data_IF_815051739552
#
_entry.id   IF_815051739552
#
_cell.length_a   1.000
_cell.length_b   1.000
_cell.length_c   1.000
_cell.angle_alpha   90.00
_cell.angle_beta   90.00
_cell.angle_gamma   90.00
#
_symmetry.space_group_name_H-M   'P 1'
#
loop_
_entity.id
_entity.type
_entity.pdbx_description
1 polymer ?
#
# COMPACT_ATOMS: atom_id res chain seq x y z
N UNK A 1 20.13 4.92 10.99
CA UNK A 1 19.00 5.95 10.19
C UNK A 1 18.66 5.65 9.18
N UNK A 2 17.69 5.04 9.27
CA UNK A 2 17.08 4.80 7.65
C UNK A 2 16.59 6.34 7.34
N UNK A 3 16.59 6.06 5.76
CA UNK A 3 15.92 7.14 4.93
C UNK A 3 14.77 6.72 4.01
N UNK A 4 13.63 7.36 4.63
CA UNK A 4 12.27 7.25 3.39
C UNK A 4 12.10 8.04 2.65
N UNK A 5 10.99 7.61 1.58
CA UNK A 5 10.61 8.23 0.58
C UNK A 5 8.98 7.46 0.59
N UNK A 6 8.00 8.32 1.15
CA UNK A 6 6.60 7.87 0.79
C UNK A 6 6.10 8.13 -0.64
N UNK A 7 5.53 7.11 -0.85
CA UNK A 7 4.82 7.01 -2.19
C UNK A 7 2.98 6.73 -1.63
N UNK A 8 2.46 7.48 -2.27
CA UNK A 8 1.05 7.67 -2.21
C UNK A 8 -0.11 8.10 -3.37
N UNK A 9 -0.54 6.65 -3.67
CA UNK A 9 -1.10 6.72 -5.08
C UNK A 9 -2.98 7.39 -4.61
N UNK A 10 -3.17 8.80 -5.30
CA UNK A 10 -4.46 9.23 -5.49
C UNK A 10 -5.24 9.22 -6.76
N UNK A 11 -6.78 9.16 -6.95
CA UNK A 11 -7.34 9.57 -7.55
C UNK A 11 -8.68 10.07 -7.04
N UNK A 12 -9.22 11.19 -7.74
CA UNK A 12 -10.17 11.97 -6.58
C UNK A 12 -9.96 11.84 -5.40
N UNK A 13 -9.34 12.61 -4.58
CA UNK A 13 -9.14 12.49 -3.02
C UNK A 13 -8.83 14.08 -3.10
N UNK A 14 -9.01 14.62 -3.32
CA UNK A 14 -8.79 16.45 -3.20
C UNK A 14 -9.36 16.41 -1.51
N UNK A 15 -10.23 15.88 -0.83
CA UNK A 15 -11.14 16.59 0.39
C UNK A 15 -9.91 15.93 1.20
N UNK A 16 -8.70 14.79 1.14
CA UNK A 16 -8.09 14.28 1.95
C UNK A 16 -6.91 14.13 2.07
N UNK A 17 -5.93 14.23 0.97
CA UNK A 17 -5.06 14.55 0.41
C UNK A 17 -4.07 15.18 0.57
N UNK A 18 -4.06 16.45 0.79
CA UNK A 18 -3.62 17.10 1.37
C UNK A 18 -3.36 16.84 3.14
N UNK A 19 -4.07 16.42 3.91
CA UNK A 19 -3.98 16.12 5.11
C UNK A 19 -2.80 14.92 5.24
N UNK A 20 -2.95 13.91 4.53
CA UNK A 20 -2.52 12.61 4.30
C UNK A 20 -0.60 13.28 3.89
N UNK A 21 -0.81 14.20 2.86
CA UNK A 21 0.90 14.86 2.89
C UNK A 21 1.37 14.87 4.13
N UNK A 22 0.70 16.05 4.35
CA UNK A 22 1.49 16.70 5.44
C UNK A 22 1.03 15.73 6.96
N UNK A 23 0.60 14.76 6.92
CA UNK A 23 1.11 14.15 8.14
C UNK A 23 1.87 13.14 8.09
N UNK A 24 1.98 12.60 6.67
CA UNK A 24 3.10 11.98 5.97
C UNK A 24 4.51 12.61 6.17
N UNK A 25 4.52 13.89 5.92
CA UNK A 25 5.90 15.06 5.22
C UNK A 25 7.20 14.85 6.51
N UNK A 26 5.79 14.66 7.82
CA UNK A 26 6.64 14.94 9.25
C UNK A 26 7.17 13.76 9.84
N UNK A 27 7.41 12.73 8.77
CA UNK A 27 8.58 11.09 9.49
C UNK A 27 9.03 10.61 8.35
N UNK A 28 9.19 11.46 7.18
CA UNK A 28 10.06 10.81 5.94
C UNK A 28 10.72 11.68 4.84
N UNK A 29 11.91 11.53 4.40
CA UNK A 29 12.95 12.65 4.06
C UNK A 29 12.07 12.95 2.84
N UNK A 30 10.78 12.76 2.01
CA UNK A 30 10.76 13.10 0.93
C UNK A 30 8.54 12.09 0.91
N UNK A 31 8.08 13.13 0.23
CA UNK A 31 6.64 12.62 -0.24
C UNK A 31 6.29 12.64 -1.89
N UNK A 32 6.23 11.98 -2.42
CA UNK A 32 5.50 11.47 -3.59
C UNK A 32 3.97 11.39 -3.83
N UNK A 33 3.55 11.65 -4.54
CA UNK A 33 1.98 11.41 -4.71
C UNK A 33 1.86 11.38 -6.02
N UNK A 34 1.37 9.90 -6.38
CA UNK A 34 0.54 9.62 -8.17
C UNK A 34 -0.49 10.31 -8.14
N UNK A 35 -1.10 11.12 -9.07
CA UNK A 35 -2.27 11.52 -9.09
C UNK A 35 -2.42 10.73 -10.49
N UNK A 36 -3.52 9.64 -10.33
CA UNK A 36 -3.79 8.83 -11.49
C UNK A 36 -5.29 9.33 -12.39
N UNK A 37 -5.19 10.66 -12.96
CA UNK A 37 -5.72 11.51 -13.70
C UNK A 37 -7.24 11.64 -12.89
N UNK A 38 -6.87 12.45 -11.79
CA UNK A 38 -8.32 12.89 -11.37
C UNK A 38 -8.58 14.39 -11.88
N UNK A 39 -9.80 14.43 -11.16
CA UNK A 39 -10.66 15.64 -12.02
C UNK A 39 -10.97 16.35 -11.35
N UNK A 40 -10.83 16.20 -10.08
CA UNK A 40 -10.94 17.53 -8.85
C UNK A 40 -9.72 17.82 -8.81
N UNK A 41 -9.73 18.33 -7.58
CA UNK A 41 -8.08 19.21 -7.41
C UNK A 41 -6.85 18.49 -6.55
N UNK A 42 -7.80 16.77 -6.55
CA UNK A 42 -6.47 16.29 -6.00
C UNK A 42 -4.88 16.71 -6.12
N UNK A 43 -4.22 16.77 -7.28
CA UNK A 43 -3.12 17.22 -7.74
C UNK A 43 -2.41 18.46 -6.92
N UNK A 44 -3.51 19.38 -7.32
CA UNK A 44 -3.45 20.89 -6.21
C UNK A 44 -2.69 20.42 -5.06
N UNK A 45 -3.87 20.58 -4.48
CA UNK A 45 -3.99 20.02 -2.86
C UNK A 45 -2.78 19.44 -2.57
N UNK A 46 -2.39 18.41 -2.91
CA UNK A 46 -0.99 17.57 -2.93
C UNK A 46 0.16 18.44 -3.08
N UNK A 47 -0.03 19.26 -4.16
CA UNK A 47 1.19 20.11 -4.19
C UNK A 47 1.34 21.14 -3.07
N UNK A 48 0.09 21.72 -2.91
CA UNK A 48 0.23 22.11 -2.04
C UNK A 48 0.45 22.40 -0.88
N UNK A 49 0.63 21.01 -0.48
CA UNK A 49 0.71 20.34 1.25
C UNK A 49 2.19 19.86 0.91
N UNK A 50 2.86 20.26 -0.24
CA UNK A 50 4.17 20.10 -0.32
C UNK A 50 4.66 18.94 -1.19
N UNK A 51 4.31 17.68 -1.53
CA UNK A 51 4.48 16.83 -2.25
C UNK A 51 4.86 16.96 -3.66
N UNK A 52 5.99 15.91 -4.29
CA UNK A 52 6.39 15.81 -5.25
C UNK A 52 5.05 15.25 -5.84
N UNK A 53 4.41 15.42 -6.76
CA UNK A 53 3.19 14.93 -7.58
C UNK A 53 3.75 14.70 -9.06
N UNK A 54 3.35 13.45 -9.76
CA UNK A 54 3.48 12.34 -10.94
C UNK A 54 1.90 12.78 -11.19
N UNK A 55 1.99 12.77 -12.65
CA UNK A 55 0.55 12.97 -12.80
C UNK A 55 -0.08 12.21 -13.84
N UNK A 56 -0.59 11.24 -14.07
CA UNK A 56 -1.35 10.31 -15.30
C UNK A 56 -2.06 11.28 -16.01
N UNK A 57 -2.53 10.98 -17.70
CA UNK A 57 -3.03 11.62 -18.32
C UNK A 57 -4.55 11.22 -17.71
N UNK A 58 -5.16 9.99 -17.86
CA UNK A 58 -6.38 9.36 -17.55
C UNK A 58 -6.18 8.40 -16.17
N UNK A 59 -6.95 8.07 -15.43
CA UNK A 59 -6.81 6.60 -14.42
C UNK A 59 -6.66 5.34 -15.62
N UNK A 60 -5.58 5.15 -15.12
CA UNK A 60 -4.56 4.15 -15.26
C UNK A 60 -4.55 2.66 -14.16
N UNK A 61 -5.63 2.95 -13.37
CA UNK A 61 -5.76 2.24 -12.00
C UNK A 61 -4.42 2.14 -10.84
N UNK A 62 -4.63 1.82 -9.60
CA UNK A 62 -3.83 2.00 -8.73
C UNK A 62 -2.14 1.31 -8.69
N UNK A 63 -2.75 0.24 -9.20
CA UNK A 63 -1.22 -0.80 -9.66
C UNK A 63 -0.47 0.43 -10.63
N UNK A 64 -0.94 0.81 -11.38
CA UNK A 64 0.18 1.57 -12.57
C UNK A 64 0.46 2.61 -11.70
N UNK A 65 0.01 3.43 -10.88
CA UNK A 65 0.41 4.53 -10.01
C UNK A 65 1.51 4.14 -9.22
N UNK A 66 1.35 3.29 -8.50
CA UNK A 66 2.23 2.26 -8.04
C UNK A 66 3.39 2.48 -8.29
N UNK A 67 3.36 1.86 -9.50
CA UNK A 67 4.31 1.69 -10.58
C UNK A 67 5.08 2.35 -10.79
N UNK A 68 4.66 3.62 -11.70
CA UNK A 68 5.30 4.73 -11.60
C UNK A 68 5.78 5.55 -11.06
N UNK A 69 5.36 5.62 -9.10
CA UNK A 69 5.72 6.21 -8.12
C UNK A 69 6.83 5.18 -7.81
N UNK A 70 7.21 4.09 -7.92
CA UNK A 70 8.28 3.43 -7.33
C UNK A 70 9.48 3.64 -8.64
N UNK A 71 9.21 3.49 -10.00
CA UNK A 71 9.86 3.94 -10.84
C UNK A 71 10.86 5.35 -10.61
N UNK A 72 9.74 6.47 -9.80
CA UNK A 72 10.42 7.78 -9.48
C UNK A 72 11.48 7.63 -7.99
N UNK A 73 10.48 6.54 -7.26
CA UNK A 73 11.23 7.04 -5.90
C UNK A 73 12.39 5.79 -5.84
N UNK A 74 12.27 4.74 -6.73
CA UNK A 74 13.89 4.15 -6.52
C UNK A 74 14.45 4.40 -6.97
N UNK A 75 14.51 5.84 -7.90
CA UNK A 75 15.99 6.79 -8.42
C UNK A 75 16.31 7.65 -7.42
N UNK A 76 15.67 8.01 -6.55
CA UNK A 76 15.95 8.93 -5.46
C UNK A 76 16.85 8.06 -4.21
N UNK A 77 18.07 8.56 -3.33
CA UNK A 77 18.67 7.55 -2.11
C UNK A 77 17.91 8.03 -0.96
N UNK A 78 16.90 6.62 -1.21
CA UNK A 78 16.58 6.25 -0.07
C UNK A 78 16.67 4.29 0.30
N UNK A 79 16.87 4.49 1.76
CA UNK A 79 16.56 2.87 1.88
C UNK A 79 15.31 1.99 2.26
N UNK A 80 14.32 3.34 2.53
CA UNK A 80 12.75 2.53 2.18
C UNK A 80 11.90 2.95 1.91
N UNK A 81 10.89 2.11 0.92
CA UNK A 81 9.70 3.04 -0.17
C UNK A 81 8.44 2.63 1.38
N UNK A 82 7.75 4.18 1.76
CA UNK A 82 6.53 3.85 2.29
C UNK A 82 5.43 3.86 1.36
N UNK A 83 4.14 3.31 1.44
CA UNK A 83 3.30 3.15 0.79
C UNK A 83 2.19 3.74 1.75
N UNK A 84 1.12 4.49 1.07
CA UNK A 84 0.00 4.88 2.03
C UNK A 84 -0.89 5.29 0.65
N UNK A 85 -2.15 4.97 1.37
CA UNK A 85 -3.59 5.20 0.80
C UNK A 85 -4.06 6.88 0.82
N UNK A 86 -4.06 8.08 -0.40
CA UNK A 86 -4.72 8.91 0.50
C UNK A 86 -6.04 9.83 0.33
N UNK A 87 -6.76 8.48 0.91
CA UNK A 87 -8.02 8.30 1.27
C UNK A 87 -8.18 8.48 3.41
N UNK A 88 -6.74 9.07 3.51
CA UNK A 88 -6.80 8.84 4.99
C UNK A 88 -7.19 7.86 5.97
N UNK A 89 -7.52 6.78 4.94
CA UNK A 89 -7.88 5.50 6.17
C UNK A 89 -6.70 5.13 7.02
N UNK A 90 -5.80 5.58 6.53
CA UNK A 90 -4.63 4.79 7.03
C UNK A 90 -4.37 6.30 7.97
N UNK A 91 -3.90 6.48 8.86
CA UNK A 91 -3.44 7.35 9.98
C UNK A 91 -1.89 8.18 9.85
N UNK A 92 -1.75 8.96 9.20
CA UNK A 92 -0.16 9.16 9.09
C UNK A 92 0.69 8.96 10.49
N UNK A 93 -0.01 9.40 11.60
CA UNK A 93 0.25 9.35 12.97
C UNK A 93 1.28 8.39 13.47
N UNK A 94 0.38 7.25 12.64
CA UNK A 94 0.79 5.75 12.82
C UNK A 94 2.03 5.04 12.35
N UNK A 95 2.96 6.27 11.47
CA UNK A 95 4.23 5.68 10.58
C UNK A 95 5.42 5.38 11.79
N UNK A 96 5.43 6.28 12.54
CA UNK A 96 6.51 6.10 13.57
C UNK A 96 6.88 4.67 14.20
N UNK A 97 5.26 3.74 14.10
CA UNK A 97 5.52 2.64 14.20
C UNK A 97 6.03 1.68 13.27
N UNK A 98 5.66 1.91 12.00
CA UNK A 98 6.44 1.26 11.02
C UNK A 98 8.39 1.76 10.84
N UNK A 99 7.83 2.75 11.27
CA UNK A 99 9.50 3.21 10.96
C UNK A 99 10.62 2.45 12.45
N UNK A 100 9.65 2.36 13.70
CA UNK A 100 10.03 1.73 14.44
C UNK A 100 10.72 0.43 14.44
N UNK A 101 9.78 -0.81 13.84
CA UNK A 101 9.91 -1.73 13.59
C UNK A 101 10.81 -2.07 12.10
N UNK A 102 11.28 -1.24 11.78
CA UNK A 102 12.25 -1.38 10.49
C UNK A 102 13.45 -1.07 11.14
N UNK A 103 13.72 -0.05 12.04
CA UNK A 103 14.99 0.30 12.70
C UNK A 103 15.21 -1.10 13.64
N UNK A 104 14.81 -1.54 14.34
CA UNK A 104 15.19 -2.53 15.92
C UNK A 104 14.75 -3.85 15.26
N UNK A 105 14.00 -4.17 14.21
CA UNK A 105 13.63 -5.37 14.12
C UNK A 105 14.72 -6.32 12.79
N UNK A 106 14.09 -7.18 12.18
CA UNK A 106 14.90 -8.29 11.04
C UNK A 106 14.07 -7.44 9.73
N UNK A 107 12.71 -6.53 9.74
CA UNK A 107 12.15 -6.67 8.82
C UNK A 107 11.89 -5.88 7.86
N UNK A 108 12.84 -6.55 6.47
CA UNK A 108 12.91 -6.00 5.16
C UNK A 108 11.65 -5.47 4.49
N UNK A 109 10.18 -5.61 5.09
CA UNK A 109 8.96 -5.31 4.97
C UNK A 109 7.89 -5.49 6.04
N UNK A 110 7.63 -4.33 6.61
CA UNK A 110 6.71 -4.24 7.81
C UNK A 110 5.23 -3.63 6.87
N UNK A 111 4.09 -4.65 7.31
CA UNK A 111 2.81 -4.48 7.06
C UNK A 111 1.81 -3.97 8.44
N UNK A 112 1.44 -2.51 8.11
CA UNK A 112 0.40 -1.77 8.84
C UNK A 112 -0.94 -2.78 8.62
N UNK A 113 -0.96 -3.31 9.24
CA UNK A 113 -2.54 -4.52 9.74
C UNK A 113 -3.39 -3.77 10.27
N UNK A 114 -4.63 -3.20 10.00
CA UNK A 114 -5.68 -2.16 10.59
C UNK A 114 -6.25 -3.47 11.56
N UNK A 115 -6.55 -2.76 12.64
CA UNK A 115 -7.49 -3.50 13.73
C UNK A 115 -8.60 -3.72 12.99
N UNK A 116 -8.91 -4.52 13.00
CA UNK A 116 -10.70 -4.94 12.67
C UNK A 116 -11.05 -5.28 13.93
N UNK A 117 -12.24 -4.23 13.97
CA UNK A 117 -13.21 -4.33 14.96
C UNK A 117 -14.51 -4.89 13.89
N UNK A 118 -14.89 -5.99 14.03
CA UNK A 118 -16.38 -6.85 13.44
C UNK A 118 -17.16 -6.09 12.88
N UNK A 119 -17.62 -4.53 14.28
CA UNK A 119 -18.47 -3.67 13.88
C UNK A 119 -18.68 -2.51 12.79
N UNK A 120 -17.09 -2.21 12.70
CA UNK A 120 -16.36 -1.35 11.79
C UNK A 120 -16.61 -1.46 10.38
N UNK A 121 -17.32 -2.42 9.93
CA UNK A 121 -17.65 -2.65 8.15
C UNK A 121 -18.25 -3.56 8.12
N UNK A 122 -19.14 -3.68 7.21
CA UNK A 122 -19.86 -5.02 6.06
C UNK A 122 -19.71 -6.55 6.42
N UNK A 123 -20.32 -6.78 7.54
CA UNK A 123 -20.02 -8.54 7.39
C UNK A 123 -19.58 -9.12 6.13
N UNK A 124 -20.26 -9.18 5.31
CA UNK A 124 -19.55 -9.84 3.72
C UNK A 124 -18.13 -9.43 3.55
N UNK A 125 -17.85 -7.84 3.83
CA UNK A 125 -16.29 -7.44 3.62
C UNK A 125 -15.31 -8.05 4.53
N UNK A 126 -15.99 -7.95 5.73
CA UNK A 126 -15.09 -8.75 6.75
C UNK A 126 -14.57 -10.21 6.04
N UNK A 127 -15.67 -11.27 6.01
CA UNK A 127 -15.51 -12.49 5.78
C UNK A 127 -14.56 -12.55 4.87
N UNK A 128 -14.80 -11.92 3.59
CA UNK A 128 -14.01 -11.90 2.27
C UNK A 128 -12.99 -11.61 2.59
N UNK A 129 -12.20 -10.59 3.32
CA UNK A 129 -10.78 -10.19 3.75
C UNK A 129 -10.30 -11.20 4.76
N UNK A 130 -10.86 -11.72 5.63
CA UNK A 130 -10.28 -12.93 6.70
C UNK A 130 -9.98 -13.93 5.79
N UNK A 131 -11.08 -14.68 4.67
CA UNK A 131 -10.79 -15.66 4.16
C UNK A 131 -9.51 -15.82 3.58
N UNK A 132 -9.72 -14.33 2.47
CA UNK A 132 -8.71 -14.18 1.63
C UNK A 132 -7.23 -14.11 2.19
N UNK A 133 -7.30 -13.22 3.21
CA UNK A 133 -5.72 -13.37 4.27
C UNK A 133 -5.63 -14.70 4.50
N UNK A 134 -6.15 -15.68 4.76
CA UNK A 134 -6.06 -17.02 5.46
C UNK A 134 -5.64 -17.92 4.41
N UNK A 135 -6.07 -17.60 3.05
CA UNK A 135 -5.67 -18.04 1.66
C UNK A 135 -4.13 -18.05 1.62
N UNK A 136 -4.22 -16.78 1.61
CA UNK A 136 -2.74 -16.02 1.32
C UNK A 136 -1.71 -16.42 2.35
N UNK A 137 -1.90 -16.06 3.59
CA UNK A 137 -1.28 -17.17 4.73
C UNK A 137 -0.84 -18.10 4.48
N UNK A 138 -1.44 -19.14 4.09
CA UNK A 138 -0.93 -20.13 3.65
C UNK A 138 0.08 -20.74 2.22
N UNK A 139 -0.02 -19.81 1.08
CA UNK A 139 0.48 -20.37 0.06
C UNK A 139 1.82 -19.36 0.30
N UNK A 140 1.56 -18.16 0.88
CA UNK A 140 3.20 -17.38 1.05
C UNK A 140 4.14 -18.41 2.35
N UNK A 141 3.43 -18.84 3.22
CA UNK A 141 4.06 -19.33 4.73
C UNK A 141 4.41 -18.24 5.43
N UNK A 142 3.74 -17.52 5.22
CA UNK A 142 4.14 -16.20 6.60
C UNK A 142 2.36 -15.94 6.82
N UNK A 143 2.34 -15.12 8.37
CA UNK A 143 0.89 -15.22 8.58
C UNK A 143 0.74 -13.88 8.32
N UNK A 144 -1.08 -12.98 7.52
CA UNK A 144 -1.14 -12.08 7.19
C UNK A 144 -2.83 -11.93 7.39
N UNK A 145 -2.88 -11.11 8.79
CA UNK A 145 -4.13 -11.09 8.60
C UNK A 145 -4.81 -9.67 8.22
N UNK A 146 -4.18 -8.96 7.04
CA UNK A 146 -4.72 -8.02 6.52
C UNK A 146 -4.17 -7.56 5.40
N UNK A 147 -3.94 -8.87 4.21
CA UNK A 147 -3.36 -8.71 3.04
C UNK A 147 -3.66 -7.49 2.00
N UNK A 148 -4.93 -7.07 2.30
CA UNK A 148 -5.32 -5.89 1.22
C UNK A 148 -5.04 -4.27 2.10
N UNK A 149 -4.07 -4.22 3.27
CA UNK A 149 -3.50 -3.00 3.40
C UNK A 149 -2.55 -2.37 2.64
N UNK A 150 -3.07 -1.50 2.12
CA UNK A 150 -1.99 -0.47 1.26
C UNK A 150 -0.85 0.29 1.93
N UNK A 151 -0.52 0.46 3.58
CA UNK A 151 0.28 0.81 4.50
C UNK A 151 1.44 -0.08 4.44
N UNK A 152 2.20 0.36 4.49
CA UNK A 152 3.72 -0.71 4.44
C UNK A 152 4.85 -0.20 3.71
N UNK A 153 5.96 -0.21 5.06
CA UNK A 153 7.45 0.05 4.78
C UNK A 153 7.90 -1.46 4.61
N UNK A 154 8.78 -0.63 2.79
CA UNK A 154 9.84 -2.20 2.37
C UNK A 154 10.71 -1.31 2.43
N UNK A 155 11.95 -2.27 2.29
CA UNK A 155 13.18 -1.76 1.91
C UNK A 155 13.38 -2.07 0.59
N UNK A 156 13.90 -0.41 -0.13
CA UNK A 156 14.16 -0.20 -1.47
C UNK A 156 15.22 -1.31 -2.17
N UNK A 157 15.85 -1.97 -1.34
CA UNK A 157 16.75 -2.79 -1.88
C UNK A 157 15.84 -4.46 -2.85
N UNK A 158 14.88 -4.64 -1.60
CA UNK A 158 13.82 -6.36 -1.98
C UNK A 158 13.26 -5.55 -3.32
N UNK A 159 12.25 -4.17 -3.68
CA UNK A 159 11.36 -3.74 -3.98
C UNK A 159 12.36 -3.91 -5.46
N UNK A 160 13.55 -3.53 -5.63
CA UNK A 160 14.45 -3.94 -7.22
C UNK A 160 14.15 -5.23 -7.36
N UNK A 161 14.06 -6.09 -6.51
CA UNK A 161 14.21 -7.64 -6.88
C UNK A 161 13.01 -8.35 -7.71
N UNK A 162 11.99 -7.36 -7.48
CA UNK A 162 10.88 -8.05 -8.08
C UNK A 162 10.11 -6.58 -9.17
N UNK A 163 9.60 -7.33 -9.52
CA UNK A 163 8.89 -6.80 -11.33
C UNK A 163 7.29 -6.71 -10.83
N UNK A 164 6.99 -6.03 -10.70
CA UNK A 164 5.27 -5.70 -10.44
C UNK A 164 4.58 -5.56 -11.43
N UNK A 165 3.50 -5.95 -12.26
CA UNK A 165 2.62 -6.42 -12.82
C UNK A 165 1.25 -5.85 -13.13
N UNK A 166 0.61 -5.99 -11.81
CA UNK A 166 -0.74 -5.68 -11.39
C UNK A 166 -0.94 -4.01 -11.97
N UNK A 167 -2.15 -3.71 -12.59
CA UNK A 167 -2.73 -2.39 -12.86
C UNK A 167 -3.69 -2.20 -11.71
N UNK A 168 -4.50 -2.84 -10.88
CA UNK A 168 -5.05 -2.28 -9.94
C UNK A 168 -4.97 -2.35 -8.48
N UNK A 169 -5.87 -3.00 -7.79
CA UNK A 169 -5.95 -3.47 -6.11
C UNK A 169 -5.06 -4.64 -6.17
N UNK A 170 -5.27 -6.05 -7.03
CA UNK A 170 -4.45 -6.34 -7.43
C UNK A 170 -2.90 -6.26 -6.84
N UNK A 171 -2.27 -5.40 -7.51
CA UNK A 171 -1.07 -5.13 -6.88
C UNK A 171 -0.44 -5.14 -5.49
N UNK A 172 -1.06 -5.23 -4.50
CA UNK A 172 -0.76 -5.33 -2.85
C UNK A 172 -0.70 -6.27 -2.67
N UNK A 173 -1.00 -7.69 -3.59
CA UNK A 173 -0.88 -9.32 -3.39
C UNK A 173 -0.19 -9.35 -4.19
N UNK A 174 -0.23 -9.16 -5.15
CA UNK A 174 1.36 -9.36 -5.84
C UNK A 174 2.32 -8.88 -5.53
N UNK A 175 3.01 -7.69 -4.67
CA UNK A 175 3.76 -7.13 -3.82
C UNK A 175 4.29 -7.97 -2.86
N UNK A 176 2.53 -8.27 -2.05
CA UNK A 176 3.17 -9.42 -0.66
C UNK A 176 4.19 -10.98 -1.47
N UNK A 177 3.07 -11.52 -2.09
CA UNK A 177 3.67 -12.71 -2.77
C UNK A 177 4.99 -12.81 -3.33
N UNK A 178 5.50 -11.66 -4.24
CA UNK A 178 6.75 -11.67 -4.90
C UNK A 178 7.91 -11.62 -3.95
N UNK A 179 7.48 -10.26 -2.78
CA UNK A 179 8.36 -9.94 -2.10
C UNK A 179 8.50 -11.14 -0.83
N UNK A 180 7.34 -11.76 -0.39
CA UNK A 180 7.83 -12.66 0.75
C UNK A 180 8.74 -13.93 0.22
N UNK A 181 8.18 -14.04 -1.28
CA UNK A 181 8.96 -15.59 -2.47
C UNK A 181 10.98 -14.95 -2.58
N UNK A 182 11.18 -13.33 -2.50
CA UNK A 182 12.01 -13.08 -2.88
C UNK A 182 13.08 -13.10 -1.53
N UNK A 183 12.70 -13.88 -0.64
CA UNK A 183 13.10 -13.62 0.80
C UNK A 183 13.11 -12.39 1.67
N UNK A 184 11.67 -11.98 1.95
CA UNK A 184 11.96 -10.88 2.97
C UNK A 184 11.38 -11.17 3.98
N UNK A 185 11.61 -10.52 5.04
CA UNK A 185 11.95 -11.06 6.42
C UNK A 185 10.31 -10.23 6.36
N UNK A 186 8.59 -10.52 6.55
CA UNK A 186 7.69 -10.18 6.79
C UNK A 186 7.58 -9.80 8.16
N UNK A 187 7.06 -8.68 8.70
CA UNK A 187 6.84 -8.05 9.74
C UNK A 187 5.84 -7.53 9.92
N UNK A 188 4.94 -7.16 10.91
CA UNK A 188 3.77 -7.03 11.16
C UNK A 188 3.55 -5.67 12.20
N UNK A 189 2.51 -4.54 12.47
CA UNK A 189 2.30 -3.85 13.33
C UNK A 189 0.75 -3.38 12.92
N UNK A 190 0.29 -3.73 14.36
CA UNK A 190 -1.42 -3.19 14.11
C UNK A 190 -1.49 -1.76 14.33
N UNK A 191 -2.12 -1.26 13.38
CA UNK A 191 -2.35 -0.01 12.78
C UNK A 191 -3.89 0.87 13.12
N UNK A 192 -3.95 1.76 13.93
CA UNK A 192 -5.55 2.62 13.75
C UNK A 192 -5.81 2.94 12.59
N UNK A 193 -7.04 2.28 12.43
CA UNK A 193 -8.07 3.48 10.97
C UNK A 193 -9.00 4.13 11.40
N UNK A 194 -8.89 4.66 10.86
CA UNK A 194 -9.48 6.83 10.54
C UNK A 194 -10.72 6.01 10.02
N UNK A 195 -11.67 6.37 11.06
CA UNK A 195 -13.24 6.01 10.12
C UNK A 195 -13.72 7.99 10.47
N UNK A 196 -14.48 8.14 9.33
CA UNK A 196 -15.27 9.45 9.24
C UNK A 196 -16.25 9.30 8.37
N UNK A 197 -17.26 10.49 8.21
CA UNK A 197 -18.48 10.55 7.42
C UNK A 197 -18.12 10.60 5.92
N UNK A 198 -18.30 10.10 4.91
CA UNK A 198 -18.24 9.16 3.57
C UNK A 198 -17.11 9.11 3.32
N UNK A 199 -16.56 8.43 4.17
CA UNK A 199 -15.31 6.94 3.69
C UNK A 199 -16.28 6.26 2.61
N UNK A 200 -15.78 6.07 1.06
CA UNK A 200 -16.44 5.55 0.48
C UNK A 200 -15.62 4.46 -0.10
N UNK A 201 -15.23 3.32 0.47
CA UNK A 201 -14.14 2.11 -0.04
C UNK A 201 -14.49 1.95 -1.68
N UNK A 202 -12.94 2.32 -2.12
CA UNK A 202 -13.60 2.28 -3.76
C UNK A 202 -13.82 0.51 -4.14
N UNK A 203 -12.99 -0.58 -3.10
CA UNK A 203 -12.68 -1.77 -3.21
C UNK A 203 -13.97 -2.22 -4.00
N UNK A 204 -14.04 -3.05 -4.73
CA UNK A 204 -15.08 -4.45 -4.97
C UNK A 204 -14.93 -5.89 -4.13
N UNK A 205 -15.93 -6.02 -3.23
CA UNK A 205 -15.37 -6.84 -2.35
C UNK A 205 -15.05 -8.44 -3.70
N UNK A 206 -16.10 -8.76 -3.69
CA UNK A 206 -16.35 -10.03 -4.51
C UNK A 206 -15.27 -10.38 -5.97
N UNK A 207 -15.26 -9.50 -6.71
CA UNK A 207 -14.59 -9.26 -7.68
C UNK A 207 -12.77 -9.22 -7.59
N UNK A 208 -12.90 -8.27 -6.19
CA UNK A 208 -10.95 -8.06 -6.00
C UNK A 208 -10.53 -9.09 -5.02
N UNK A 209 -11.44 -9.77 -4.25
CA UNK A 209 -11.13 -10.84 -3.78
C UNK A 209 -10.64 -12.17 -4.73
N UNK A 210 -12.30 -12.49 -5.55
CA UNK A 210 -11.75 -13.08 -6.58
C UNK A 210 -10.48 -13.01 -7.52
N UNK A 211 -10.01 -12.43 -7.77
CA UNK A 211 -8.47 -11.69 -8.14
C UNK A 211 -7.48 -11.90 -7.58
N UNK A 212 -7.56 -11.87 -6.63
CA UNK A 212 -6.63 -11.71 -5.29
C UNK A 212 -6.20 -13.74 -5.39
N UNK A 213 -7.38 -14.19 -5.18
CA UNK A 213 -7.62 -15.87 -5.00
C UNK A 213 -6.81 -16.63 -6.84
N UNK A 214 -7.26 -15.89 -7.72
CA UNK A 214 -7.14 -16.98 -8.96
C UNK A 214 -5.03 -16.35 -9.26
N UNK A 215 -5.13 -14.91 -8.35
CA UNK A 215 -3.87 -14.34 -8.90
C UNK A 215 -2.57 -14.99 -7.84
N UNK A 216 -2.86 -15.59 -6.48
CA UNK A 216 -2.10 -16.61 -5.49
C UNK A 216 -2.10 -18.13 -6.31
N UNK A 217 -3.23 -18.62 -7.06
CA UNK A 217 -3.46 -20.02 -7.52
C UNK A 217 -1.97 -19.61 -8.91
N UNK A 218 -2.44 -18.45 -9.31
CA UNK A 218 -1.33 -18.81 -10.73
C UNK A 218 0.03 -18.69 -10.14
N UNK A 219 0.50 -17.78 -9.40
CA UNK A 219 1.94 -17.99 -8.63
C UNK A 219 2.10 -19.20 -7.77
N UNK A 220 1.28 -20.27 -7.72
CA UNK A 220 1.62 -21.34 -6.98
C UNK A 220 1.60 -22.21 -8.41
N UNK A 221 0.79 -22.43 -9.18
CA UNK A 221 0.98 -23.31 -10.21
C UNK A 221 1.68 -22.79 -11.33
N UNK A 222 2.01 -21.61 -11.35
CA UNK A 222 3.07 -20.81 -12.43
C UNK A 222 4.02 -20.21 -12.08
N UNK A 223 5.11 -20.75 -11.36
CA UNK A 223 6.13 -19.71 -10.85
C UNK A 223 7.25 -19.08 -11.41
N UNK A 224 6.68 -18.96 -12.63
CA UNK A 224 7.82 -18.82 -13.91
C UNK A 224 8.38 -17.54 -14.40
N UNK A 225 7.32 -16.48 -13.96
CA UNK A 225 6.92 -15.49 -14.49
C UNK A 225 7.72 -14.66 -13.36
N UNK A 226 9.00 -14.22 -12.71
CA UNK A 226 9.24 -13.28 -11.67
C UNK A 226 9.86 -11.92 -12.28
#
# INVERSE_FOLDING_TARGET
MITVCALIAAFNEERYVGQVVRGTAAHVSRTVVIDDGSTDSTAARAREAGATVLTHERNLGKGSAVRTGLTYVLAQPCSHVLFLDADLQHDPGEIPKLLDRAEHGVGDFVLGEREFARDAMPAARFHSNVIGSRILSRFIGAEVADSQSGFRLIRSALLRKVSLTGRGYEIETEMLIKLVRAGAALERVTVRRLQYEGARSKIRPFRDTFRTCMLALAYRYFPGES
#
